data_IF_758163282152
#
_entry.id   IF_758163282152
#
_cell.length_a   1.000
_cell.length_b   1.000
_cell.length_c   1.000
_cell.angle_alpha   90.00
_cell.angle_beta   90.00
_cell.angle_gamma   90.00
#
_symmetry.space_group_name_H-M   'P 1'
#
loop_
_entity.id
_entity.type
_entity.pdbx_description
1 polymer ?
#
# COMPACT_ATOMS: atom_id res chain seq x y z
N UNK A 1 8.75 24.79 3.69
CA UNK A 1 7.10 24.39 4.08
C UNK A 1 6.25 25.06 3.25
N UNK A 2 5.80 26.51 2.99
CA UNK A 2 4.84 27.03 2.25
C UNK A 2 4.84 26.95 0.39
N UNK A 3 6.51 26.54 0.15
CA UNK A 3 6.65 26.66 -1.51
C UNK A 3 6.53 25.11 -1.48
N UNK A 4 6.99 24.28 -0.91
CA UNK A 4 6.24 22.55 -1.25
C UNK A 4 4.71 22.58 -1.47
N UNK A 5 4.49 23.25 -0.33
CA UNK A 5 2.60 22.69 -0.45
C UNK A 5 1.98 23.19 -1.59
N UNK A 6 2.86 24.14 -2.63
CA UNK A 6 1.72 24.92 -3.41
C UNK A 6 2.62 25.00 -4.77
N UNK A 7 3.65 23.71 -4.98
CA UNK A 7 3.85 22.62 -6.16
C UNK A 7 3.15 21.58 -6.75
N UNK A 8 3.00 21.29 -7.70
CA UNK A 8 1.65 19.64 -8.23
C UNK A 8 2.67 19.17 -8.16
N UNK A 9 2.59 18.17 -6.94
CA UNK A 9 3.23 17.05 -7.22
C UNK A 9 3.15 16.07 -7.78
N UNK A 10 3.94 15.37 -8.60
CA UNK A 10 3.40 15.02 -9.95
C UNK A 10 3.59 12.91 -9.34
N UNK A 11 4.86 13.10 -8.88
CA UNK A 11 5.75 11.74 -8.05
C UNK A 11 5.47 11.95 -6.46
N UNK A 12 5.32 10.75 -6.13
CA UNK A 12 5.15 10.98 -4.47
C UNK A 12 5.91 8.93 -4.41
N UNK A 13 7.04 9.12 -3.79
CA UNK A 13 7.84 7.79 -3.33
C UNK A 13 8.25 7.60 -2.01
N UNK A 14 8.15 6.56 -1.60
CA UNK A 14 8.86 5.98 -0.34
C UNK A 14 8.58 4.70 0.33
N UNK A 15 9.15 4.24 1.92
CA UNK A 15 8.72 3.12 2.34
C UNK A 15 8.04 4.10 3.55
N UNK A 16 6.52 4.12 3.47
CA UNK A 16 6.00 5.25 4.69
C UNK A 16 6.11 4.41 5.73
N UNK A 17 5.70 4.71 7.14
CA UNK A 17 5.86 4.06 8.21
C UNK A 17 4.55 2.99 8.56
N UNK A 18 5.48 1.72 8.79
CA UNK A 18 4.37 0.85 9.61
C UNK A 18 4.02 0.77 11.12
N UNK A 19 3.00 1.42 11.04
CA UNK A 19 2.36 1.48 12.60
C UNK A 19 0.40 1.20 12.65
N UNK A 20 -0.38 0.41 13.91
CA UNK A 20 -1.29 0.46 13.28
C UNK A 20 -1.92 1.09 15.06
N UNK A 21 -0.73 1.40 15.80
CA UNK A 21 -0.74 2.13 17.62
C UNK A 21 -0.04 1.02 18.34
N UNK A 22 -0.23 1.18 19.78
CA UNK A 22 0.05 0.74 20.61
C UNK A 22 0.57 -0.46 20.61
N UNK A 23 1.40 -1.23 20.79
CA UNK A 23 1.24 -3.02 21.25
C UNK A 23 0.73 -3.33 22.73
N UNK A 24 1.02 -2.71 23.71
CA UNK A 24 0.24 -2.46 24.96
C UNK A 24 -0.35 -1.24 24.91
N UNK A 25 -1.13 -1.15 26.34
CA UNK A 25 -1.73 0.40 26.87
C UNK A 25 -0.81 0.98 27.48
N UNK A 26 0.32 0.73 28.05
CA UNK A 26 1.26 0.98 29.26
C UNK A 26 2.50 1.75 27.89
N UNK A 27 2.77 1.47 26.59
CA UNK A 27 3.11 2.23 25.86
C UNK A 27 2.73 3.40 25.79
N UNK A 28 4.30 4.73 25.76
CA UNK A 28 3.70 5.76 25.33
C UNK A 28 4.16 5.94 24.11
N UNK A 29 3.56 5.52 22.86
CA UNK A 29 3.87 5.40 21.22
C UNK A 29 2.63 5.32 20.80
N UNK A 30 1.50 6.60 21.45
CA UNK A 30 0.30 6.71 20.34
C UNK A 30 0.59 7.01 18.93
N UNK A 31 0.14 6.42 18.46
CA UNK A 31 -0.21 7.29 17.11
C UNK A 31 -0.81 8.51 16.82
N UNK A 32 0.15 9.54 16.30
CA UNK A 32 -0.44 11.03 16.28
C UNK A 32 -1.37 11.09 15.49
N UNK A 33 -2.52 11.63 16.36
CA UNK A 33 -4.22 11.76 15.40
C UNK A 33 -4.02 12.64 14.37
N UNK A 34 -4.72 13.03 13.25
CA UNK A 34 -4.74 14.04 12.15
C UNK A 34 -6.18 13.91 11.33
N UNK A 35 -6.63 14.24 12.49
CA UNK A 35 -8.17 14.22 11.95
C UNK A 35 -8.66 14.75 10.74
N UNK A 36 -8.13 15.71 9.86
CA UNK A 36 -8.22 16.15 8.57
C UNK A 36 -8.36 14.67 7.92
N UNK A 37 -6.92 13.89 8.22
CA UNK A 37 -6.53 12.97 7.26
C UNK A 37 -7.63 11.85 7.56
N UNK A 38 -8.07 11.49 8.76
CA UNK A 38 -8.28 10.98 9.48
C UNK A 38 -10.24 10.49 9.10
N UNK A 39 -10.84 11.83 8.64
CA UNK A 39 -11.83 11.98 8.40
C UNK A 39 -11.83 12.14 6.65
N UNK A 40 -10.75 12.00 5.76
CA UNK A 40 -10.33 11.70 4.20
C UNK A 40 -10.89 9.62 4.82
N UNK A 41 -9.91 9.63 5.60
CA UNK A 41 -10.23 7.87 5.54
C UNK A 41 -11.59 7.23 6.07
N UNK A 42 -12.19 7.92 6.59
CA UNK A 42 -13.56 7.89 7.00
C UNK A 42 -14.59 7.91 5.76
N UNK A 43 -14.72 9.02 5.00
CA UNK A 43 -15.62 9.18 3.64
C UNK A 43 -15.42 8.58 2.72
N UNK A 44 -13.61 7.77 2.61
CA UNK A 44 -12.84 6.84 1.43
C UNK A 44 -13.37 5.60 1.64
N UNK A 45 -12.65 5.03 2.53
CA UNK A 45 -12.04 3.48 2.98
C UNK A 45 -13.07 2.83 3.78
N UNK A 46 -13.38 3.78 4.84
CA UNK A 46 -14.51 3.21 5.16
C UNK A 46 -16.08 2.83 5.26
N UNK A 47 -16.02 4.44 4.42
CA UNK A 47 -17.58 4.46 3.70
C UNK A 47 -17.98 3.15 2.61
N UNK A 48 -16.71 2.48 1.99
CA UNK A 48 -16.85 1.85 1.04
C UNK A 48 -16.71 0.56 1.65
N UNK A 49 -16.28 -0.09 2.84
CA UNK A 49 -16.12 -0.95 3.55
C UNK A 49 -17.14 -1.90 3.76
N UNK A 50 -17.50 -3.09 3.51
CA UNK A 50 -18.63 -3.94 4.54
C UNK A 50 -18.42 -4.93 5.49
N UNK A 51 -17.06 -4.63 5.96
CA UNK A 51 -16.38 -4.96 7.21
C UNK A 51 -16.93 -4.16 8.46
N UNK A 52 -17.31 -4.93 9.66
CA UNK A 52 -18.18 -4.84 10.41
C UNK A 52 -16.64 -3.38 11.95
N UNK A 53 -15.71 -4.32 11.25
CA UNK A 53 -14.45 -3.86 12.45
C UNK A 53 -13.42 -2.92 11.21
N UNK A 54 -13.22 -1.64 11.12
CA UNK A 54 -12.47 -0.96 10.11
C UNK A 54 -11.09 -0.21 10.93
N UNK A 55 -10.53 -0.95 12.52
CA UNK A 55 -9.57 -0.45 13.15
C UNK A 55 -7.85 -0.46 12.00
N UNK A 56 -7.85 -1.46 10.78
CA UNK A 56 -6.89 -1.62 9.81
C UNK A 56 -6.66 -0.30 9.08
N UNK A 57 -7.67 0.40 9.07
CA UNK A 57 -7.20 1.62 7.63
C UNK A 57 -7.21 2.74 8.54
N UNK A 58 -6.73 2.36 9.83
CA UNK A 58 -5.97 3.88 10.26
C UNK A 58 -4.86 3.73 10.75
N UNK A 59 -3.84 2.55 9.93
CA UNK A 59 -2.71 2.42 10.16
C UNK A 59 -1.87 3.30 9.63
N UNK A 60 -0.74 4.01 9.90
CA UNK A 60 0.62 4.88 9.43
C UNK A 60 0.67 4.45 7.74
N UNK A 61 0.61 3.79 7.33
CA UNK A 61 0.83 3.09 6.02
C UNK A 61 -0.37 3.41 5.38
N UNK A 62 -1.76 3.32 5.57
CA UNK A 62 -2.82 3.44 4.73
C UNK A 62 -3.24 4.90 4.93
N UNK A 63 -2.26 5.93 5.82
CA UNK A 63 -2.64 7.15 6.31
C UNK A 63 -2.07 7.78 5.32
N UNK A 64 -0.32 7.13 4.83
CA UNK A 64 0.25 7.69 3.92
C UNK A 64 -0.28 7.04 2.42
N UNK A 65 -0.73 6.22 1.92
CA UNK A 65 -2.17 5.83 0.72
C UNK A 65 -2.86 7.14 0.73
N UNK A 66 -3.82 7.24 1.37
CA UNK A 66 -5.01 8.31 1.44
C UNK A 66 -3.91 9.78 1.30
N UNK A 67 -2.93 9.86 2.00
CA UNK A 67 -2.34 11.24 2.19
C UNK A 67 -1.82 11.67 0.78
N UNK A 68 -0.86 10.58 0.30
CA UNK A 68 -0.79 10.78 -0.96
C UNK A 68 -1.72 10.88 -2.27
N UNK A 69 -2.91 9.95 -2.01
CA UNK A 69 -3.61 10.00 -3.22
C UNK A 69 -4.51 11.57 -2.94
N UNK A 70 -4.34 11.84 -1.85
CA UNK A 70 -5.26 13.27 -1.94
C UNK A 70 -4.17 14.55 -2.35
N UNK A 71 -2.86 14.54 -2.47
CA UNK A 71 -1.88 15.20 -2.48
C UNK A 71 -1.66 15.65 -4.07
N UNK A 72 -2.05 14.54 -5.18
CA UNK A 72 -1.80 14.29 -6.38
C UNK A 72 -2.89 15.25 -6.77
N UNK A 73 -2.78 15.82 -8.06
CA UNK A 73 -3.39 16.72 -8.59
C UNK A 73 -5.08 16.13 -9.43
N UNK A 74 -5.88 16.18 -9.57
CA UNK A 74 -7.10 15.85 -10.41
C UNK A 74 -6.89 15.80 -12.02
N UNK A 75 -6.28 16.72 -12.33
CA UNK A 75 -6.73 17.19 -13.49
C UNK A 75 -5.72 16.89 -14.33
N UNK A 76 -3.59 16.89 -13.74
CA UNK A 76 -2.98 16.46 -14.20
C UNK A 76 -2.52 14.62 -13.81
N UNK A 77 -3.18 14.15 -13.04
CA UNK A 77 -2.31 13.14 -12.10
C UNK A 77 -1.03 12.84 -11.72
N UNK A 78 -0.80 11.49 -11.68
CA UNK A 78 0.72 11.42 -11.30
C UNK A 78 0.55 10.03 -10.84
N UNK A 79 2.00 9.80 -10.44
CA UNK A 79 2.51 8.36 -9.65
C UNK A 79 2.62 8.52 -8.09
N UNK A 80 2.49 7.06 -7.55
CA UNK A 80 2.43 6.73 -6.20
C UNK A 80 3.57 5.84 -6.00
N UNK A 81 4.67 5.97 -5.80
CA UNK A 81 5.39 4.62 -5.67
C UNK A 81 5.57 4.23 -4.25
N UNK A 82 5.27 2.82 -3.77
CA UNK A 82 5.57 2.70 -2.06
C UNK A 82 5.59 1.36 -2.01
N UNK A 83 6.78 0.45 -0.90
CA UNK A 83 6.61 -0.37 -0.65
C UNK A 83 6.39 -0.03 0.80
N UNK A 84 5.16 -1.27 0.92
CA UNK A 84 4.48 -1.36 2.43
C UNK A 84 4.12 -2.84 2.60
N UNK A 85 3.69 -2.30 4.08
CA UNK A 85 2.75 -4.17 4.51
C UNK A 85 1.65 -4.56 3.21
N UNK A 86 2.20 -5.57 2.61
CA UNK A 86 1.02 -6.54 2.32
C UNK A 86 -0.44 -6.67 2.51
N UNK A 87 -1.11 -6.75 3.59
CA UNK A 87 -1.77 -6.92 4.29
C UNK A 87 -3.36 -6.04 3.61
N UNK A 88 -3.28 -5.31 3.04
CA UNK A 88 -4.04 -4.32 1.90
C UNK A 88 -4.80 -4.99 1.17
N UNK A 89 -4.08 -6.24 0.26
CA UNK A 89 -4.35 -6.68 -0.81
C UNK A 89 -5.27 -7.57 -0.60
N UNK A 90 -5.01 -8.29 0.68
CA UNK A 90 -6.25 -9.57 0.83
C UNK A 90 -6.85 -8.99 2.53
N UNK A 91 -6.47 -8.64 3.02
CA UNK A 91 -7.78 -8.10 4.19
C UNK A 91 -8.91 -8.06 3.83
N UNK A 92 -10.04 -8.44 5.20
CA UNK A 92 -11.26 -7.89 4.74
C UNK A 92 -11.81 -6.64 4.89
N UNK A 93 -11.16 -6.31 6.25
CA UNK A 93 -11.04 -4.89 6.65
C UNK A 93 -10.93 -3.78 5.59
N UNK A 94 -10.20 -4.15 5.05
CA UNK A 94 -9.21 -3.10 3.90
C UNK A 94 -10.00 -3.03 2.04
N UNK A 95 -11.26 -3.89 2.40
CA UNK A 95 -12.18 -4.02 0.70
C UNK A 95 -12.72 -2.43 0.98
N UNK A 96 -12.84 -1.60 1.52
CA UNK A 96 -13.08 -0.45 0.69
C UNK A 96 -11.97 0.51 0.79
N UNK A 97 -11.00 0.37 0.72
CA UNK A 97 -9.64 0.72 0.35
C UNK A 97 -9.55 0.41 -1.16
N UNK A 98 -9.39 -1.26 -1.32
CA UNK A 98 -9.33 -1.45 -2.59
C UNK A 98 -10.03 -1.06 -3.46
N UNK A 99 -11.64 -0.75 -2.83
CA UNK A 99 -12.57 -0.46 -3.92
C UNK A 99 -12.39 1.21 -4.25
N UNK A 100 -11.97 1.67 -3.42
CA UNK A 100 -11.80 3.24 -3.67
C UNK A 100 -10.04 3.72 -4.31
N UNK A 101 -9.30 2.94 -4.38
CA UNK A 101 -8.14 3.08 -4.94
C UNK A 101 -8.69 2.73 -6.58
N UNK A 102 -9.18 1.68 -6.69
CA UNK A 102 -9.59 1.25 -8.10
C UNK A 102 -10.46 1.98 -8.84
N UNK A 103 -11.28 2.82 -8.00
CA UNK A 103 -12.32 4.05 -8.61
C UNK A 103 -11.33 5.06 -8.73
N UNK A 104 -10.33 5.55 -7.93
CA UNK A 104 -9.31 6.74 -8.08
C UNK A 104 -8.14 6.87 -9.17
N UNK A 105 -7.81 5.39 -9.29
CA UNK A 105 -6.71 5.49 -10.21
C UNK A 105 -7.15 4.70 -11.47
N UNK A 106 -6.13 4.69 -12.53
CA UNK A 106 -6.49 4.66 -14.04
C UNK A 106 -5.14 3.21 -13.97
N UNK A 107 -4.48 2.72 -13.42
CA UNK A 107 -3.59 1.39 -12.97
C UNK A 107 -3.37 1.37 -11.64
N UNK A 108 -3.35 0.10 -11.46
CA UNK A 108 -2.72 0.03 -9.97
C UNK A 108 -1.87 -1.54 -10.28
N UNK A 109 -0.08 -1.75 -10.07
CA UNK A 109 0.68 -2.40 -9.98
C UNK A 109 0.85 -2.88 -8.74
N UNK A 110 1.11 -3.82 -8.43
CA UNK A 110 1.39 -4.32 -7.32
C UNK A 110 2.29 -5.90 -7.66
N UNK A 111 2.97 -5.65 -6.51
CA UNK A 111 4.33 -6.83 -6.83
C UNK A 111 4.65 -7.42 -4.78
N UNK A 112 3.70 -8.34 -5.24
CA UNK A 112 3.41 -8.90 -3.73
C UNK A 112 5.36 -10.00 -3.33
N UNK A 113 5.98 -9.28 -1.94
CA UNK A 113 6.82 -9.87 -2.15
C UNK A 113 6.85 -10.51 -0.65
N UNK A 114 5.99 -10.89 -0.24
CA UNK A 114 5.37 -12.20 0.39
C UNK A 114 5.95 -11.88 1.74
N UNK A 115 6.38 -12.65 2.84
CA UNK A 115 7.15 -13.01 4.00
C UNK A 115 6.51 -12.98 4.79
N UNK A 116 4.96 -12.69 4.77
CA UNK A 116 4.06 -12.48 6.02
C UNK A 116 3.81 -13.51 7.43
N UNK A 117 4.64 -14.02 8.05
CA UNK A 117 5.44 -15.39 8.72
C UNK A 117 4.06 -15.13 9.70
N UNK A 118 3.76 -14.10 10.53
CA UNK A 118 2.78 -13.60 11.62
C UNK A 118 1.60 -14.61 11.69
N UNK A 119 1.29 -15.25 12.32
CA UNK A 119 -0.09 -15.91 12.22
C UNK A 119 -0.28 -17.29 11.26
N UNK A 120 0.76 -17.40 10.74
CA UNK A 120 0.92 -18.40 10.02
C UNK A 120 1.84 -19.54 10.50
N UNK A 121 1.56 -20.92 10.25
CA UNK A 121 2.03 -22.23 10.99
C UNK A 121 2.43 -23.35 9.45
N UNK A 122 3.05 -24.25 9.62
CA UNK A 122 3.72 -25.29 8.81
C UNK A 122 4.20 -24.47 7.64
N UNK A 123 3.72 -25.21 6.80
CA UNK A 123 4.17 -24.80 5.10
C UNK A 123 3.10 -23.82 4.59
N UNK A 124 2.45 -23.10 5.33
CA UNK A 124 1.94 -22.09 4.80
C UNK A 124 2.58 -20.58 5.28
N UNK A 125 3.34 -20.85 6.66
CA UNK A 125 4.60 -19.79 6.77
C UNK A 125 5.51 -20.05 6.01
N UNK A 126 6.24 -21.48 5.36
CA UNK A 126 7.25 -21.80 4.75
C UNK A 126 7.15 -20.88 3.12
N UNK A 127 6.22 -20.99 2.74
CA UNK A 127 5.38 -20.18 1.13
C UNK A 127 5.65 -19.07 1.29
N UNK A 128 5.56 -18.48 2.18
CA UNK A 128 5.74 -17.25 2.73
C UNK A 128 7.61 -16.51 2.09
N UNK A 129 8.23 -17.67 2.25
CA UNK A 129 10.00 -17.27 2.48
C UNK A 129 10.72 -16.22 3.49
N UNK A 130 11.51 -16.13 3.07
CA UNK A 130 11.95 -15.02 4.06
C UNK A 130 11.53 -13.27 3.65
N UNK A 131 11.19 -12.32 4.70
CA UNK A 131 11.00 -11.42 4.90
C UNK A 131 12.51 -10.13 4.39
N UNK A 132 11.93 -9.41 2.77
CA UNK A 132 13.08 -8.42 2.75
C UNK A 132 13.68 -7.56 4.07
N UNK A 133 12.86 -7.03 4.84
CA UNK A 133 13.48 -6.28 5.70
C UNK A 133 13.97 -7.12 7.24
N UNK A 134 13.63 -8.35 7.11
CA UNK A 134 13.84 -9.27 8.42
C UNK A 134 12.78 -8.96 9.50
N UNK A 135 11.40 -8.67 9.37
CA UNK A 135 10.27 -8.35 9.88
C UNK A 135 9.13 -9.64 9.19
N UNK A 136 8.31 -9.48 10.70
CA UNK A 136 6.84 -10.96 10.46
C UNK A 136 5.68 -10.59 9.10
N UNK A 137 5.61 -9.09 9.03
CA UNK A 137 4.79 -8.61 8.22
C UNK A 137 5.42 -8.60 6.60
N UNK A 138 4.19 -9.70 5.96
CA UNK A 138 5.01 -9.22 4.38
C UNK A 138 4.47 -7.96 3.95
N UNK A 139 4.93 -7.85 2.65
CA UNK A 139 5.67 -6.13 1.87
C UNK A 139 5.16 -7.10 0.81
N UNK A 140 4.29 -5.89 0.05
CA UNK A 140 4.35 -5.57 -1.26
C UNK A 140 4.98 -4.17 -1.69
N UNK A 141 5.30 -3.96 -2.94
CA UNK A 141 5.37 -2.77 -3.86
C UNK A 141 4.70 -2.18 -4.68
N UNK A 142 4.29 -1.01 -4.25
CA UNK A 142 2.84 -1.13 -4.77
C UNK A 142 3.25 0.68 -5.79
N UNK A 143 2.63 0.53 -7.28
CA UNK A 143 2.56 1.77 -8.06
C UNK A 143 1.00 1.85 -8.64
N UNK A 144 0.50 3.08 -7.98
CA UNK A 144 -0.31 3.49 -8.36
C UNK A 144 -0.23 4.75 -8.96
N UNK A 145 -0.91 4.57 -10.43
CA UNK A 145 -0.97 5.97 -11.81
C UNK A 145 -2.38 6.34 -12.08
N UNK A 146 -2.40 7.48 -11.95
CA UNK A 146 -3.45 8.13 -11.86
C UNK A 146 -3.17 9.18 -12.77
N UNK A 147 -4.46 9.15 -14.15
CA UNK A 147 -4.78 9.99 -15.38
C UNK A 147 -5.73 10.37 -15.48
N UNK A 148 -6.51 11.79 -16.23
CA UNK A 148 -7.75 11.87 -16.92
C UNK A 148 -8.05 10.80 -16.87
N UNK A 149 -9.18 10.06 -16.63
CA UNK A 149 -10.15 8.83 -16.88
C UNK A 149 -11.34 9.22 -17.23
N UNK A 150 -12.46 8.73 -17.29
CA UNK A 150 -13.81 8.93 -17.26
C UNK A 150 -14.32 7.75 -15.74
N UNK A 151 -15.03 8.85 -15.39
CA UNK A 151 -15.72 8.83 -13.86
C UNK A 151 -15.71 7.31 -13.81
N UNK A 152 -16.70 6.21 -14.70
CA UNK A 152 -17.10 5.17 -14.73
C UNK A 152 -16.16 4.09 -15.33
N UNK A 153 -14.75 4.11 -15.30
CA UNK A 153 -13.57 3.30 -15.56
C UNK A 153 -12.96 3.15 -14.75
N UNK A 154 -12.57 2.07 -14.41
CA UNK A 154 -12.61 1.38 -13.49
C UNK A 154 -10.74 1.15 -13.43
N UNK A 155 -9.30 0.92 -12.53
CA UNK A 155 -8.27 0.85 -12.49
C UNK A 155 -8.12 -0.58 -13.01
N UNK A 156 -7.03 -0.51 -14.27
CA UNK A 156 -6.40 -1.96 -14.77
C UNK A 156 -5.65 -2.35 -13.53
N UNK A 157 -5.42 -3.29 -13.51
CA UNK A 157 -4.74 -3.87 -12.23
C UNK A 157 -4.17 -5.20 -12.24
N UNK A 158 -2.63 -4.85 -12.01
CA UNK A 158 -1.34 -5.87 -12.53
C UNK A 158 -0.91 -6.62 -11.16
N UNK A 159 -0.89 -7.44 -10.88
CA UNK A 159 -0.46 -8.38 -9.78
C UNK A 159 0.59 -9.08 -10.46
N UNK A 160 1.70 -8.96 -9.10
CA UNK A 160 2.32 -10.21 -10.01
C UNK A 160 2.99 -10.93 -7.87
N UNK A 161 3.06 -11.65 -8.14
CA UNK A 161 3.36 -12.85 -7.00
C UNK A 161 4.67 -13.12 -7.37
N UNK A 162 6.14 -12.61 -6.25
CA UNK A 162 7.22 -13.09 -6.22
C UNK A 162 7.25 -14.66 -6.16
N UNK A 163 6.63 -15.54 -5.36
CA UNK A 163 6.89 -17.05 -5.62
C UNK A 163 6.69 -17.40 -4.04
N UNK A 164 6.60 -18.83 -3.86
CA UNK A 164 6.81 -19.45 -2.67
C UNK A 164 8.20 -19.53 -2.19
N UNK A 165 8.43 -20.03 -0.92
CA UNK A 165 9.64 -21.28 -0.33
C UNK A 165 10.92 -20.17 -0.49
N UNK A 166 11.08 -18.66 -1.29
CA UNK A 166 12.35 -17.71 -2.16
C UNK A 166 12.70 -17.39 -0.42
N UNK A 167 14.33 -17.53 -0.01
CA UNK A 167 15.05 -16.51 0.07
C UNK A 167 15.22 -15.30 0.09
N UNK A 168 15.39 -14.54 1.04
CA UNK A 168 15.74 -12.75 1.16
C UNK A 168 16.44 -12.60 -0.30
N UNK A 169 17.17 -13.35 -0.22
CA UNK A 169 18.82 -13.16 -1.30
C UNK A 169 18.18 -13.41 -2.90
N UNK A 170 17.12 -14.37 -3.03
CA UNK A 170 16.59 -14.85 -4.00
C UNK A 170 15.70 -14.01 -4.44
N UNK A 171 14.60 -13.43 -3.42
CA UNK A 171 13.65 -12.39 -3.85
C UNK A 171 14.39 -11.07 -4.41
N UNK A 172 15.62 -10.84 -3.49
CA UNK A 172 16.50 -9.52 -4.33
C UNK A 172 17.02 -9.72 -5.71
N UNK A 173 16.99 -11.21 -5.77
CA UNK A 173 17.52 -10.85 -7.24
C UNK A 173 16.70 -11.42 -8.58
N UNK A 174 15.69 -11.68 -7.76
CA UNK A 174 14.27 -11.36 -8.72
C UNK A 174 14.03 -10.36 -9.27
N UNK A 175 13.80 -9.17 -8.08
CA UNK A 175 13.25 -8.01 -8.16
C UNK A 175 13.66 -7.07 -9.38
N UNK A 176 15.03 -7.23 -9.46
CA UNK A 176 15.66 -6.49 -10.64
C UNK A 176 15.66 -6.94 -11.86
N UNK A 177 14.91 -8.05 -12.31
CA UNK A 177 14.62 -8.49 -13.34
C UNK A 177 13.13 -7.76 -14.46
N UNK A 178 12.51 -7.19 -13.57
CA UNK A 178 11.17 -7.16 -13.75
C UNK A 178 11.29 -5.15 -13.87
N UNK A 179 12.71 -5.04 -13.92
CA UNK A 179 13.04 -3.46 -14.11
C UNK A 179 13.79 -3.23 -15.48
N UNK A 180 14.55 -4.61 -15.78
CA UNK A 180 15.27 -4.36 -16.89
C UNK A 180 14.43 -4.89 -17.87
N UNK A 181 13.50 -5.83 -17.94
CA UNK A 181 12.18 -6.24 -19.21
C UNK A 181 11.88 -5.13 -19.74
N UNK A 182 11.81 -3.60 -19.26
CA UNK A 182 11.05 -2.69 -19.89
C UNK A 182 11.75 -1.47 -20.22
N UNK A 183 13.54 -1.37 -20.16
CA UNK A 183 14.33 -1.07 -21.24
C UNK A 183 14.65 -0.88 -22.71
N UNK A 184 14.51 -2.49 -23.10
CA UNK A 184 14.52 -2.77 -24.28
C UNK A 184 13.63 -3.21 -25.46
N UNK A 185 12.79 -2.34 -25.42
CA UNK A 185 12.13 -2.18 -26.62
C UNK A 185 11.68 -0.52 -27.22
#
# INVERSE_FOLDING_TARGET
VKKQRNKPITVIVGNPPYSIGQKSANDNAQNESYPTLESRIQHTYVALSEAALNKSTYDSYIKAFRWASDRLNEKEGGVIGFITNSKWIEASGLDGMRKCLEKEFSSIYIFNLRGAVRGRVGDTAKKEGQNIFDIMTGVAITILIKKPKASDETARIYYHDIGDYLSREEKLNIIPQYWVTSATR
#
